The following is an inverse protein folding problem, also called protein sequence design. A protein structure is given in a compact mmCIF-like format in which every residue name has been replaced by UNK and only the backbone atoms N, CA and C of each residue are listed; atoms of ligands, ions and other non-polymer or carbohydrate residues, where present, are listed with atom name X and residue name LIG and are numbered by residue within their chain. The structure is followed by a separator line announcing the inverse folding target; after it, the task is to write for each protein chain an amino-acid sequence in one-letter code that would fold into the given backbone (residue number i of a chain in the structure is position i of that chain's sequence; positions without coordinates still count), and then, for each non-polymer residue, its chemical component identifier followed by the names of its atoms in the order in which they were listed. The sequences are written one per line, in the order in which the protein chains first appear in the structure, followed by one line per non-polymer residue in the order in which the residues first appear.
data_IF_536932667042
#
_entry.id   IF_536932667042
#
_cell.length_a   1.000
_cell.length_b   1.000
_cell.length_c   1.000
_cell.angle_alpha   90.00
_cell.angle_beta   90.00
_cell.angle_gamma   90.00
#
_symmetry.space_group_name_H-M   'P 1'
#
loop_
_entity.id
_entity.type
_entity.pdbx_description
1 polymer ?
#
# COMPACT_ATOMS: atom_id res chain seq x y z
N UNK A 1 -0.76 -0.50 -18.19
CA UNK A 1 -0.10 0.32 -17.44
C UNK A 1 -1.05 1.25 -16.72
N UNK A 2 -1.12 1.12 -15.40
CA UNK A 2 -2.12 1.99 -14.89
C UNK A 2 -1.50 3.49 -14.31
N UNK A 3 -2.24 4.14 -13.65
CA UNK A 3 -1.93 5.43 -13.46
C UNK A 3 -2.02 5.49 -11.88
N UNK A 4 -1.49 6.72 -11.04
CA UNK A 4 -0.99 6.59 -9.89
C UNK A 4 -2.97 6.93 -9.38
N UNK A 5 -3.25 7.53 -10.07
CA UNK A 5 -5.08 7.34 -9.62
C UNK A 5 -5.64 6.14 -9.83
N UNK A 6 -5.72 5.49 -10.64
CA UNK A 6 -5.98 4.07 -10.61
C UNK A 6 -5.58 2.90 -9.14
N UNK A 7 -4.22 3.00 -8.94
CA UNK A 7 -3.86 2.83 -7.93
C UNK A 7 -4.56 3.26 -6.46
N UNK A 8 -4.78 4.25 -6.38
CA UNK A 8 -5.85 5.00 -5.48
C UNK A 8 -7.45 4.31 -5.44
N UNK A 9 -7.68 4.21 -6.28
CA UNK A 9 -9.04 3.21 -6.51
C UNK A 9 -9.12 1.87 -5.84
N UNK A 10 -7.54 1.16 -6.41
CA UNK A 10 -7.40 -0.45 -6.02
C UNK A 10 -7.21 -0.28 -4.58
N UNK A 11 -6.28 0.55 -4.12
CA UNK A 11 -5.96 0.50 -2.79
C UNK A 11 -7.50 0.80 -1.49
N UNK A 12 -7.91 2.08 -2.42
CA UNK A 12 -9.04 2.14 -1.13
C UNK A 12 -10.12 1.34 -0.99
N UNK A 13 -10.75 0.53 -2.43
CA UNK A 13 -11.28 0.28 -2.44
C UNK A 13 -11.32 -1.02 -1.57
N UNK A 14 -10.06 -1.87 -1.18
CA UNK A 14 -9.69 -3.00 -0.23
C UNK A 14 -9.36 -2.69 1.14
N UNK A 15 -9.00 -1.29 1.19
CA UNK A 15 -9.12 -0.12 2.27
C UNK A 15 -10.38 0.32 3.20
N UNK A 16 -11.43 -0.38 2.97
CA UNK A 16 -13.00 -0.13 2.89
C UNK A 16 -13.39 1.38 3.08
N UNK A 17 -13.12 2.24 2.04
CA UNK A 17 -13.03 3.29 1.88
C UNK A 17 -13.43 3.44 -0.17
N UNK A 18 -14.91 2.71 0.13
CA UNK A 18 -15.53 3.37 -1.41
C UNK A 18 -16.09 4.30 -1.82
N UNK A 19 -16.30 5.31 -0.32
CA UNK A 19 -17.70 6.31 -0.15
C UNK A 19 -16.10 7.90 -1.15
N UNK A 20 -14.54 6.83 -0.62
CA UNK A 20 -13.43 8.07 -1.02
C UNK A 20 -13.12 7.94 -2.53
N UNK A 21 -13.29 6.58 -2.91
CA UNK A 21 -12.93 6.50 -4.04
C UNK A 21 -14.76 6.68 -5.43
N UNK A 22 -15.45 6.78 -4.80
CA UNK A 22 -16.62 7.39 -5.24
C UNK A 22 -16.82 9.11 -5.31
N UNK A 23 -15.94 9.83 -4.74
CA UNK A 23 -15.36 11.44 -4.80
C UNK A 23 -14.85 11.98 -6.46
N UNK A 24 -14.62 10.39 -7.09
CA UNK A 24 -13.51 10.50 -7.92
C UNK A 24 -11.91 9.94 -8.06
N UNK A 25 -11.39 9.76 -9.18
CA UNK A 25 -9.61 9.24 -9.08
C UNK A 25 -8.69 10.37 -8.26
N UNK A 26 -9.05 11.31 -8.91
CA UNK A 26 -7.98 12.84 -8.59
C UNK A 26 -8.50 13.00 -6.96
N UNK A 27 -9.26 13.10 -6.34
CA UNK A 27 -9.92 13.29 -4.53
C UNK A 27 -9.91 11.83 -4.33
N UNK A 28 -9.96 10.33 -4.98
CA UNK A 28 -9.38 9.18 -3.94
C UNK A 28 -7.68 9.19 -3.88
N UNK A 29 -7.20 10.04 -4.94
CA UNK A 29 -5.09 9.76 -4.65
C UNK A 29 -5.27 10.88 -3.87
N UNK A 30 -5.78 12.32 -3.77
CA UNK A 30 -4.72 13.31 -3.23
C UNK A 30 -5.95 13.50 -2.06
N UNK A 31 -6.58 13.03 -1.59
CA UNK A 31 -7.88 13.44 -0.58
C UNK A 31 -8.47 14.74 -0.50
N UNK A 32 -9.48 15.00 0.28
CA UNK A 32 -10.60 16.53 0.08
C UNK A 32 -10.10 16.53 1.98
N UNK A 33 -10.34 17.59 2.47
CA UNK A 33 -10.59 18.15 3.83
C UNK A 33 -11.25 17.22 4.85
N UNK A 34 -12.43 16.50 4.20
CA UNK A 34 -13.08 15.44 4.82
C UNK A 34 -12.41 13.92 4.79
N UNK A 35 -11.18 13.67 3.84
CA UNK A 35 -11.08 12.24 3.58
C UNK A 35 -9.95 12.48 3.53
N UNK A 36 -8.78 11.56 3.65
CA UNK A 36 -7.40 11.71 3.61
C UNK A 36 -7.06 11.02 2.43
N UNK A 37 -7.38 10.39 1.37
CA UNK A 37 -6.80 9.78 0.23
C UNK A 37 -5.52 8.70 0.54
N UNK A 38 -5.09 8.20 -1.22
CA UNK A 38 -4.04 7.50 -0.82
C UNK A 38 -2.92 8.15 -0.52
N UNK A 39 -2.86 9.60 -0.67
CA UNK A 39 -1.23 9.96 -0.60
C UNK A 39 -0.85 10.54 1.01
N UNK A 40 -2.00 10.77 1.83
CA UNK A 40 -1.60 11.02 2.97
C UNK A 40 -1.62 9.25 3.78
N UNK A 41 -2.63 8.91 2.88
CA UNK A 41 -2.12 7.34 4.30
C UNK A 41 -1.00 6.34 3.41
N UNK A 42 -0.34 6.67 2.98
CA UNK A 42 1.04 6.17 2.50
C UNK A 42 2.02 6.78 3.45
N UNK A 43 2.02 8.08 3.02
CA UNK A 43 2.98 9.13 4.09
C UNK A 43 3.07 8.74 5.13
N UNK A 44 1.78 8.62 6.13
CA UNK A 44 1.54 8.39 7.32
C UNK A 44 2.16 6.73 7.33
N UNK A 45 1.82 5.48 6.94
CA UNK A 45 2.65 4.58 6.71
C UNK A 45 3.61 4.41 6.40
N UNK A 46 4.36 4.87 5.92
CA UNK A 46 5.92 5.23 5.49
C UNK A 46 6.51 6.03 6.53
N UNK A 47 6.06 6.89 7.30
CA UNK A 47 6.73 7.52 7.98
C UNK A 47 7.06 6.78 9.38
N UNK A 48 5.96 5.84 9.56
CA UNK A 48 5.28 4.71 10.84
C UNK A 48 6.93 3.94 10.47
N UNK A 49 6.54 2.87 9.67
CA UNK A 49 7.47 1.58 8.83
C UNK A 49 7.98 1.99 7.29
N UNK A 50 8.59 2.53 6.84
CA UNK A 50 9.13 2.09 5.11
C UNK A 50 9.17 0.89 4.64
N UNK A 51 9.77 -0.54 5.88
CA UNK A 51 9.88 -1.74 5.45
C UNK A 51 8.05 -1.96 4.91
N UNK A 52 7.56 -1.79 5.43
CA UNK A 52 5.80 -2.27 4.68
C UNK A 52 5.75 -2.25 3.28
N UNK A 53 6.53 -0.66 2.27
CA UNK A 53 6.78 -0.83 1.44
C UNK A 53 7.79 -1.83 0.28
N UNK A 54 7.18 -3.03 0.23
CA UNK A 54 8.39 -4.40 0.18
C UNK A 54 7.96 -4.62 -0.94
N UNK A 55 8.24 -6.19 -1.34
CA UNK A 55 7.71 -6.70 -3.01
C UNK A 55 6.41 -7.35 -2.65
N UNK A 56 6.52 -7.60 -1.52
CA UNK A 56 5.11 -8.26 -0.52
C UNK A 56 3.48 -7.16 -1.24
N UNK A 57 3.66 -5.89 -0.38
CA UNK A 57 3.38 -4.90 -1.07
C UNK A 57 2.86 -4.85 -2.44
N UNK A 58 4.22 -4.51 -3.39
CA UNK A 58 3.92 -4.15 -4.66
C UNK A 58 3.21 -5.96 -5.10
N UNK A 59 3.18 -6.69 -5.13
CA UNK A 59 2.20 -7.92 -5.50
C UNK A 59 1.11 -7.77 -4.84
N UNK A 60 0.61 -7.68 -3.72
CA UNK A 60 -0.75 -7.06 -3.07
C UNK A 60 -1.49 -5.74 -4.03
N UNK A 61 -0.82 -5.26 -4.13
CA UNK A 61 -1.19 -4.03 -5.56
C UNK A 61 -1.83 -4.21 -6.42
N UNK A 62 -0.68 -5.10 -7.08
CA UNK A 62 -1.05 -5.42 -8.44
C UNK A 62 -2.05 -6.29 -8.12
N UNK A 63 -2.50 -7.50 -7.42
CA UNK A 63 -3.60 -8.41 -7.29
C UNK A 63 -4.77 -7.73 -6.95
N UNK A 64 -4.91 -6.62 -6.35
CA UNK A 64 -5.75 -5.58 -6.21
C UNK A 64 -5.87 -4.93 -7.32
N UNK A 65 -5.50 -4.67 -8.31
CA UNK A 65 -5.48 -3.97 -9.72
C UNK A 65 -6.07 -5.20 -10.68
N UNK A 66 -5.86 -6.19 -10.43
CA UNK A 66 -6.70 -7.81 -11.29
C UNK A 66 -8.02 -7.98 -10.81
N UNK A 67 -7.90 -7.64 -9.68
CA UNK A 67 -9.26 -7.67 -8.86
C UNK A 67 -10.04 -6.71 -9.39
N UNK A 68 -9.81 -5.63 -9.41
CA UNK A 68 -10.42 -4.23 -9.67
C UNK A 68 -10.98 -4.89 -11.38
N UNK A 69 -9.92 -4.96 -12.32
CA UNK A 69 -10.47 -4.94 -13.12
C UNK A 69 -11.19 -5.76 -13.93
N UNK A 70 -11.28 -6.97 -12.82
CA UNK A 70 -11.96 -8.42 -13.49
C UNK A 70 -13.57 -8.05 -12.96
N UNK A 71 -14.09 -7.31 -11.73
CA UNK A 71 -14.77 -7.14 -11.43
C UNK A 71 -15.34 -5.71 -11.77
N UNK A 72 -14.90 -5.23 -12.33
CA UNK A 72 -15.48 -3.55 -13.59
C UNK A 72 -15.74 -4.40 -15.06
N UNK A 73 -14.79 -5.18 -15.38
CA UNK A 73 -15.21 -6.04 -16.42
C UNK A 73 -16.55 -7.02 -16.54
N UNK A 74 -16.89 -7.66 -15.53
CA UNK A 74 -17.88 -8.38 -14.98
C UNK A 74 -19.38 -7.60 -14.75
N UNK A 75 -18.87 -6.20 -13.92
CA UNK A 75 -20.32 -5.42 -13.66
C UNK A 75 -20.58 -5.04 -15.26
N UNK A 76 -19.94 -4.62 -15.68
CA UNK A 76 -20.24 -3.98 -17.00
C UNK A 76 -20.69 -4.97 -18.02
N UNK A 77 -20.36 -6.28 -18.39
CA UNK A 77 -21.43 -7.55 -18.81
C UNK A 77 -22.49 -8.02 -18.32
N UNK A 78 -22.49 -7.40 -17.15
CA UNK A 78 -23.83 -8.12 -16.13
C UNK A 78 -25.28 -7.58 -16.79
N UNK A 79 -26.08 -8.20 -17.12
CA UNK A 79 -27.99 -8.17 -17.55
C UNK A 79 -28.59 -7.18 -16.68
N UNK A 80 -28.00 -7.10 -15.43
CA UNK A 80 -29.00 -6.34 -14.26
C UNK A 80 -27.90 -4.73 -14.29
N UNK A 81 -26.77 -4.64 -14.86
CA UNK A 81 -26.11 -3.34 -14.93
C UNK A 81 -27.16 -2.15 -15.76
N UNK A 82 -27.30 -0.99 -14.75
CA UNK A 82 -27.79 0.15 -15.05
C UNK A 82 -27.19 1.51 -15.16
N UNK A 83 -26.09 1.32 -15.02
CA UNK A 83 -25.36 2.75 -14.40
C UNK A 83 -24.17 2.53 -13.25
N UNK A 84 -23.65 3.94 -12.67
CA UNK A 84 -23.05 3.45 -11.66
C UNK A 84 -21.76 2.39 -11.50
N UNK A 85 -21.26 2.38 -12.35
CA UNK A 85 -20.24 0.96 -12.36
C UNK A 85 -18.99 1.56 -11.65
N UNK A 86 -18.34 2.56 -11.84
CA UNK A 86 -17.21 2.89 -10.71
C UNK A 86 -17.66 2.85 -9.10
N UNK A 87 -19.28 3.49 -8.80
CA UNK A 87 -19.58 3.26 -7.48
C UNK A 87 -19.72 1.51 -7.14
N UNK A 88 -20.81 0.97 -7.74
CA UNK A 88 -20.67 -0.60 -7.81
C UNK A 88 -19.48 -1.29 -7.51
N UNK A 89 -18.62 -1.40 -8.20
CA UNK A 89 -17.07 -1.79 -8.59
C UNK A 89 -16.30 -2.05 -6.90
N UNK A 90 -16.24 -0.52 -6.83
CA UNK A 90 -15.31 -0.48 -5.30
C UNK A 90 -16.18 -0.19 -3.89
N UNK A 91 -17.35 -0.47 -3.96
CA UNK A 91 -18.18 -1.31 -2.84
C UNK A 91 -18.32 -2.43 -3.20
N UNK A 92 -18.84 -3.24 -4.16
CA UNK A 92 -18.22 -4.59 -3.91
C UNK A 92 -16.89 -5.18 -3.30
N UNK A 93 -15.75 -4.47 -4.07
CA UNK A 93 -14.81 -4.73 -3.72
C UNK A 93 -14.20 -4.27 -1.91
N UNK A 94 -15.03 -3.77 -1.89
CA UNK A 94 -15.12 -2.71 0.15
C UNK A 94 -15.83 -4.24 0.89
N UNK A 95 -17.09 -4.19 -0.12
CA UNK A 95 -17.78 -5.30 0.82
C UNK A 95 -16.94 -6.53 1.23
N UNK A 96 -16.75 -7.28 0.08
CA UNK A 96 -16.37 -8.45 0.52
C UNK A 96 -14.87 -8.41 1.32
N UNK A 97 -13.71 -7.53 1.36
CA UNK A 97 -13.10 -7.09 2.34
C UNK A 97 -13.23 -7.13 3.50
N UNK A 98 -14.39 -6.29 3.61
CA UNK A 98 -15.32 -6.32 5.48
C UNK A 98 -15.60 -7.45 5.64
N UNK A 99 -16.36 -8.50 4.55
CA UNK A 99 -17.58 -9.20 4.83
C UNK A 99 -15.89 -10.14 5.66
N UNK A 100 -14.53 -10.43 4.75
CA UNK A 100 -13.59 -11.92 4.79
C UNK A 100 -13.01 -10.75 6.44
N UNK A 101 -12.85 -9.67 6.66
CA UNK A 101 -12.11 -9.48 7.53
C UNK A 101 -12.72 -9.58 9.13
N UNK A 102 -14.56 -9.66 9.13
CA UNK A 102 -15.21 -10.11 10.09
C UNK A 102 -14.91 -11.34 10.22
N UNK A 103 -14.60 -12.21 9.69
CA UNK A 103 -14.48 -13.65 9.82
C UNK A 103 -13.24 -14.33 10.28
N UNK A 104 -12.32 -13.15 10.49
CA UNK A 104 -10.74 -13.29 10.81
C UNK A 104 -10.09 -13.81 9.73
N UNK A 105 -10.12 -13.80 8.24
CA UNK A 105 -9.49 -14.12 7.95
C UNK A 105 -9.13 -12.89 6.96
N UNK A 106 -8.06 -13.03 5.33
CA UNK A 106 -7.68 -12.76 4.60
C UNK A 106 -7.67 -12.65 3.32
N UNK A 107 -7.83 -11.60 2.35
CA UNK A 107 -7.97 -12.40 0.77
C UNK A 107 -6.46 -12.72 0.38
N UNK A 108 -5.78 -14.06 0.11
CA UNK A 108 -4.69 -14.44 -0.75
C UNK A 108 -4.11 -14.23 -2.18
N UNK A 109 -3.71 -12.66 -1.83
CA UNK A 109 -3.50 -12.19 -3.00
C UNK A 109 -1.96 -12.30 -3.34
N UNK A 110 -1.55 -13.14 -2.98
CA UNK A 110 -0.19 -14.02 -3.66
C UNK A 110 -0.99 -14.77 -4.88
N UNK A 111 -1.86 -16.01 -4.43
CA UNK A 111 -2.38 -16.40 -5.58
C UNK A 111 -2.75 -15.70 -6.19
N UNK A 112 -3.62 -14.76 -6.68
CA UNK A 112 -4.15 -13.88 -7.68
C UNK A 112 -3.17 -13.02 -8.25
N UNK A 113 -2.05 -12.92 -7.46
CA UNK A 113 -0.57 -12.80 -7.98
C UNK A 113 -0.18 -13.37 -8.75
N UNK A 114 0.31 -14.76 -8.27
CA UNK A 114 0.73 -15.89 -8.89
C UNK A 114 -0.10 -15.96 -10.39
N UNK A 115 -0.89 -16.36 -10.47
CA UNK A 115 -2.20 -16.65 -11.31
C UNK A 115 -2.56 -15.60 -12.66
N UNK A 116 -2.07 -14.50 -12.12
CA UNK A 116 -1.94 -13.30 -12.85
C UNK A 116 -3.69 -13.57 -12.91
N UNK A 117 -4.70 -13.71 -12.65
CA UNK A 117 -6.33 -13.85 -12.87
C UNK A 117 -6.88 -14.45 -11.29
N UNK A 118 -8.32 -13.80 -11.59
CA UNK A 118 -9.11 -14.28 -10.61
C UNK A 118 -10.04 -15.76 -10.55
N UNK A 119 -9.56 -16.50 -9.03
CA UNK A 119 -10.54 -17.36 -9.49
C UNK A 119 -11.71 -17.37 -9.97
N UNK A 120 -12.35 -18.41 -10.41
CA UNK A 120 -13.83 -18.51 -10.76
C UNK A 120 -14.99 -18.27 -9.77
N UNK A 121 -14.67 -19.16 -8.86
CA UNK A 121 -15.42 -19.16 -7.08
C UNK A 121 -15.75 -17.69 -6.70
N UNK A 122 -14.32 -17.17 -6.72
CA UNK A 122 -14.38 -15.95 -6.45
C UNK A 122 -14.69 -14.42 -7.23
N UNK A 123 -15.25 -14.76 -8.56
CA UNK A 123 -15.60 -14.02 -9.65
C UNK A 123 -17.51 -14.18 -9.58
N UNK A 124 -17.57 -15.52 -9.28
CA UNK A 124 -19.27 -15.53 -8.84
C UNK A 124 -19.24 -15.12 -7.58
N UNK A 125 -18.38 -15.10 -6.33
CA UNK A 125 -19.25 -14.15 -5.34
C UNK A 125 -18.90 -12.83 -5.42
N UNK A 126 -17.99 -12.35 -6.22
CA UNK A 126 -17.58 -10.82 -6.34
C UNK A 126 -19.14 -10.77 -6.87
N UNK A 127 -19.67 -11.08 -8.50
CA UNK A 127 -20.80 -11.01 -8.67
C UNK A 127 -21.96 -10.73 -8.12
N UNK A 128 -22.65 -11.80 -6.96
CA UNK A 128 -23.49 -11.75 -6.41
C UNK A 128 -23.45 -10.76 -5.52
N UNK A 129 -22.77 -10.27 -4.82
CA UNK A 129 -22.02 -8.77 -4.14
C UNK A 129 -22.41 -7.83 -4.99
N UNK A 130 -22.01 -7.81 -6.36
CA UNK A 130 -22.35 -6.46 -6.90
C UNK A 130 -23.85 -6.26 -7.70
N UNK A 131 -24.50 -7.36 -7.47
CA UNK A 131 -25.68 -7.27 -7.72
C UNK A 131 -26.63 -6.66 -6.86
N UNK A 132 -26.16 -6.88 -4.97
CA UNK A 132 -26.65 -6.26 -4.07
C UNK A 132 -26.58 -5.20 -3.19
N UNK A 133 -25.14 -4.32 -3.95
CA UNK A 133 -24.66 -3.66 -4.06
C UNK A 133 -25.29 -2.43 -5.14
N UNK A 134 -25.88 -3.03 -6.45
CA UNK A 134 -26.46 -2.38 -7.47
C UNK A 134 -27.80 -1.77 -6.63
N UNK A 135 -28.58 -2.76 -6.13
CA UNK A 135 -29.88 -2.15 -5.38
C UNK A 135 -29.83 -0.90 -4.64
N UNK A 136 -28.85 -1.34 -3.41
CA UNK A 136 -28.13 -0.30 -2.15
C UNK A 136 -28.19 1.08 -3.13
N UNK A 137 -27.26 1.22 -4.06
CA UNK A 137 -26.89 2.01 -4.81
C UNK A 137 -27.71 2.97 -5.80
N UNK A 138 -28.86 2.12 -6.46
CA UNK A 138 -29.81 2.94 -7.09
C UNK A 138 -31.31 3.16 -6.18
N UNK A 139 -31.47 2.54 -4.89
CA UNK A 139 -32.53 2.74 -3.88
C UNK A 139 -31.51 3.50 -2.93
N UNK A 140 -31.30 4.85 -2.93
CA UNK A 140 -31.14 5.74 -1.82
C UNK A 140 -31.88 5.49 -0.61
N UNK A 141 -31.88 5.55 0.73
CA UNK A 141 -32.90 5.81 1.53
C UNK A 141 -33.51 7.03 1.32
N UNK A 142 -35.34 7.28 1.55
CA UNK A 142 -35.53 8.43 1.93
C UNK A 142 -35.05 9.46 2.20
N UNK A 143 -35.24 10.51 2.44
CA UNK A 143 -34.71 11.89 2.56
C UNK A 143 -33.20 12.56 2.78
N UNK A 144 -31.99 10.89 2.13
CA UNK A 144 -30.74 11.67 1.95
C UNK A 144 -30.44 12.44 0.87
N UNK A 145 -31.24 11.69 -0.08
CA UNK A 145 -31.04 12.47 -1.85
C UNK A 145 -31.54 11.46 -2.48
N UNK A 146 -31.92 11.66 -3.93
CA UNK A 146 -32.65 10.74 -5.04
C UNK A 146 -31.09 10.52 -6.24
N UNK A 147 -30.27 11.16 -5.90
CA UNK A 147 -29.17 11.11 -6.97
C UNK A 147 -27.89 10.14 -6.49
N UNK A 148 -28.46 8.84 -6.82
CA UNK A 148 -27.27 8.04 -6.54
C UNK A 148 -25.58 8.05 -6.52
N UNK A 149 -25.20 8.83 -7.81
CA UNK A 149 -23.69 9.62 -7.49
C UNK A 149 -23.60 10.21 -6.24
N UNK A 150 -24.51 11.11 -5.95
CA UNK A 150 -24.46 11.59 -4.52
C UNK A 150 -24.43 10.73 -3.40
N UNK A 151 -25.34 9.68 -3.63
CA UNK A 151 -25.64 8.76 -2.55
C UNK A 151 -24.09 8.25 -1.97
N UNK A 152 -23.77 7.65 -2.88
CA UNK A 152 -21.92 6.70 -2.94
C UNK A 152 -20.99 7.46 -2.54
N UNK A 153 -21.17 8.77 -2.90
CA UNK A 153 -19.99 9.50 -2.08
C UNK A 153 -20.44 9.84 -0.44
N UNK A 154 -21.26 9.37 0.58
CA UNK A 154 -21.72 9.91 1.28
C UNK A 154 -20.97 8.33 2.43
N UNK A 155 -20.31 9.02 3.89
CA UNK A 155 -20.22 7.44 4.45
C UNK A 155 -20.84 6.72 4.89
N UNK A 156 -22.27 6.82 4.91
CA UNK A 156 -23.51 6.70 5.23
C UNK A 156 -24.17 5.43 4.62
N UNK A 157 -23.41 5.79 3.31
CA UNK A 157 -23.90 4.61 2.16
C UNK A 157 -22.84 3.63 2.61
N UNK A 158 -22.07 3.73 2.71
CA UNK A 158 -20.95 2.78 3.12
C UNK A 158 -21.61 2.10 4.38
N UNK A 159 -21.88 2.98 5.36
CA UNK A 159 -22.35 2.07 6.42
C UNK A 159 -23.50 1.19 6.49
N UNK A 160 -24.61 1.78 5.46
CA UNK A 160 -25.79 0.78 5.09
C UNK A 160 -25.25 -0.39 4.53
N UNK A 161 -24.16 -0.21 3.34
CA UNK A 161 -23.46 -1.70 2.81
C UNK A 161 -22.98 -2.28 3.46
N UNK A 162 -22.23 -1.98 4.56
CA UNK A 162 -21.50 -2.86 5.71
C UNK A 162 -22.99 -3.62 6.74
N UNK A 163 -24.04 -3.30 6.64
CA UNK A 163 -25.12 -4.30 7.13
C UNK A 163 -25.42 -4.95 6.44
N UNK A 164 -25.74 -4.88 5.22
CA UNK A 164 -25.72 -6.03 4.72
C UNK A 164 -25.42 -7.47 4.90
N UNK A 165 -26.77 -8.32 4.61
CA UNK A 165 -26.10 -9.78 4.89
C UNK A 165 -25.97 -10.17 3.81
N UNK A 166 -24.69 -10.62 3.48
CA UNK A 166 -24.03 -11.41 2.21
C UNK A 166 -23.21 -12.51 2.92
N UNK A 167 -23.79 -13.77 2.63
CA UNK A 167 -23.08 -15.05 2.59
C UNK A 167 -21.85 -15.51 2.09
N UNK A 168 -21.19 -15.83 2.40
CA UNK A 168 -19.74 -16.65 1.12
C UNK A 168 -20.45 -18.26 0.93
N UNK A 169 -20.59 -18.01 -0.36
CA UNK A 169 -20.02 -19.60 -1.33
C UNK A 169 -19.04 -20.46 -0.43
N UNK A 170 -19.29 -21.34 0.32
CA UNK A 170 -18.18 -22.24 0.66
C UNK A 170 -16.87 -22.47 -0.66
N UNK A 171 -17.47 -22.59 -1.58
CA UNK A 171 -16.16 -22.44 -3.03
C UNK A 171 -14.95 -21.36 -2.27
N UNK A 172 -15.25 -20.19 -1.99
CA UNK A 172 -14.58 -18.87 -1.45
C UNK A 172 -13.91 -19.46 -0.28
N UNK A 173 -14.24 -20.09 0.67
CA UNK A 173 -13.24 -20.69 1.90
C UNK A 173 -12.05 -20.77 1.63
N UNK A 174 -11.58 -21.66 0.58
CA UNK A 174 -10.28 -22.36 0.35
C UNK A 174 -9.90 -21.53 -0.82
N UNK A 175 -10.23 -20.26 -0.76
CA UNK A 175 -9.33 -18.56 -1.96
C UNK A 175 -9.25 -18.00 -0.72
N UNK A 176 -9.14 -18.02 0.46
CA UNK A 176 -8.54 -17.14 1.45
C UNK A 176 -7.79 -18.03 2.53
N UNK A 177 -7.12 -16.90 3.41
CA UNK A 177 -6.13 -17.41 4.04
C UNK A 177 -6.25 -16.91 5.50
N UNK A 178 -5.88 -17.39 6.48
CA UNK A 178 -6.47 -16.79 7.61
C UNK A 178 -5.63 -15.44 7.92
N UNK A 179 -6.04 -14.86 8.78
CA UNK A 179 -5.67 -13.28 8.69
C UNK A 179 -4.14 -13.33 9.64
N UNK A 180 -3.61 -14.87 10.86
CA UNK A 180 -2.79 -15.25 11.43
C UNK A 180 -1.49 -15.09 10.08
N UNK A 181 -1.42 -16.22 8.88
CA UNK A 181 -0.77 -16.41 8.46
C UNK A 181 -0.65 -15.49 7.36
N UNK A 182 -1.35 -14.18 7.05
CA UNK A 182 -1.29 -13.08 6.48
C UNK A 182 -0.36 -12.06 6.97
N UNK A 183 -0.70 -11.91 8.52
CA UNK A 183 0.55 -11.40 9.09
C UNK A 183 2.00 -12.12 9.63
N UNK A 184 2.27 -13.14 8.80
CA UNK A 184 3.39 -14.18 9.03
C UNK A 184 4.21 -13.72 7.91
N UNK A 185 3.50 -13.42 6.20
CA UNK A 185 3.78 -13.32 5.41
C UNK A 185 4.24 -11.66 5.16
N UNK A 186 3.76 -10.66 5.93
CA UNK A 186 4.10 -9.78 6.37
C UNK A 186 5.19 -9.37 7.01
N UNK A 187 5.42 -10.25 7.95
CA UNK A 187 6.99 -10.26 8.73
C UNK A 187 7.96 -10.56 8.33
N UNK A 188 7.90 -11.90 7.55
CA UNK A 188 8.57 -12.33 6.44
C UNK A 188 9.27 -11.00 5.28
N UNK A 189 8.46 -10.57 4.87
CA UNK A 189 8.32 -9.81 3.93
C UNK A 189 9.05 -8.44 4.71
N UNK A 190 8.69 -7.69 5.80
CA UNK A 190 9.36 -6.47 6.38
C UNK A 190 10.85 -7.14 6.78
N UNK A 191 11.32 -8.59 6.93
CA UNK A 191 12.49 -9.04 7.57
C UNK A 191 13.38 -9.16 6.28
N UNK A 192 12.80 -9.53 4.89
CA UNK A 192 13.44 -9.45 3.83
C UNK A 192 14.29 -8.14 3.38
N UNK A 193 12.64 -7.17 3.18
CA UNK A 193 13.42 -5.84 3.00
C UNK A 193 14.45 -5.54 4.00
N UNK A 194 14.21 -5.53 5.38
CA UNK A 194 15.65 -4.72 6.27
C UNK A 194 17.10 -5.27 5.48
N UNK A 195 16.54 -6.73 4.93
CA UNK A 195 18.46 -7.24 4.80
C UNK A 195 18.61 -6.42 3.11
N UNK A 196 17.49 -5.90 2.54
CA UNK A 196 18.27 -5.77 0.95
C UNK A 196 18.64 -4.23 1.57
N UNK A 197 17.97 -3.46 2.47
CA UNK A 197 18.23 -2.57 2.53
C UNK A 197 19.36 -2.09 3.97
N UNK A 198 19.94 -2.94 4.30
CA UNK A 198 21.11 -3.11 4.55
C UNK A 198 22.60 -3.26 3.60
N UNK A 199 22.14 -3.87 2.41
CA UNK A 199 23.01 -4.59 1.78
C UNK A 199 23.10 -3.22 0.35
N UNK A 200 22.46 -2.59 0.39
CA UNK A 200 22.23 -1.39 0.06
C UNK A 200 23.01 -0.20 0.46
N UNK A 201 22.83 0.06 1.92
CA UNK A 201 23.23 1.05 2.47
C UNK A 201 24.90 0.82 2.58
N UNK A 202 25.13 -0.70 2.70
CA UNK A 202 26.71 -1.00 2.51
C UNK A 202 27.26 -0.88 1.30
N UNK A 203 26.54 -1.53 0.37
CA UNK A 203 27.09 -1.24 -1.26
C UNK A 203 27.37 0.12 -1.29
N UNK A 204 26.69 1.79 -0.87
CA UNK A 204 26.60 2.83 -1.10
C UNK A 204 28.05 3.14 -0.17
N UNK A 205 28.34 2.61 0.61
CA UNK A 205 29.72 3.41 1.34
C UNK A 205 30.83 2.73 0.76
N UNK A 206 30.98 1.73 -0.08
CA UNK A 206 31.79 0.92 -0.52
C UNK A 206 32.02 1.36 -1.73
N UNK A 207 30.81 1.73 -2.26
CA UNK A 207 30.97 2.56 -3.76
C UNK A 207 31.80 4.23 -3.78
N UNK A 208 31.23 4.82 -2.61
CA UNK A 208 31.55 5.89 -2.35
C UNK A 208 33.20 6.25 -1.95
N UNK A 209 34.08 5.10 -1.65
CA UNK A 209 35.01 4.69 -1.51
C UNK A 209 35.65 5.65 -0.19
N UNK A 210 36.72 5.01 0.07
CA UNK A 210 37.84 5.67 1.30
C UNK A 210 37.82 6.94 1.24
N UNK A 211 38.22 7.50 0.13
CA UNK A 211 38.45 9.01 -0.24
C UNK A 211 37.44 9.85 0.01
N UNK A 212 36.28 9.78 -0.51
CA UNK A 212 34.98 10.18 -0.06
C UNK A 212 34.97 10.68 1.55
N UNK A 213 35.34 9.46 2.07
CA UNK A 213 34.68 9.11 3.60
C UNK A 213 35.68 10.00 4.27
N UNK A 214 37.12 10.26 4.06
CA UNK A 214 38.14 10.73 4.20
C UNK A 214 37.94 12.59 4.23
N UNK A 215 37.58 12.59 3.45
CA UNK A 215 37.09 14.03 2.81
C UNK A 215 35.86 14.51 3.94
N UNK A 216 35.10 13.47 3.92
CA UNK A 216 33.81 14.22 5.23
C UNK A 216 34.43 14.28 6.69
N UNK A 217 35.44 13.17 6.81
CA UNK A 217 36.25 13.38 8.38
C UNK A 217 37.11 14.53 8.44
N UNK A 218 37.67 14.81 7.35
CA UNK A 218 38.47 16.58 7.45
C UNK A 218 37.67 17.22 7.85
N UNK A 219 36.72 17.66 6.88
CA UNK A 219 35.69 18.65 7.01
C UNK A 219 34.96 18.80 8.43
N UNK A 220 34.87 17.35 8.94
CA UNK A 220 34.07 17.37 10.28
C UNK A 220 35.14 17.71 11.15
N UNK A 221 36.49 17.93 11.22
CA UNK A 221 37.60 18.13 12.11
C UNK A 221 36.89 19.78 12.67
N UNK A 222 36.68 20.73 11.44
CA UNK A 222 36.69 22.03 11.38
C UNK A 222 34.97 22.52 12.37
N UNK A 223 34.20 21.35 11.69
CA UNK A 223 32.48 21.98 11.68
C UNK A 223 31.87 21.01 12.66
N UNK A 224 32.73 20.32 13.46
CA UNK A 224 32.57 19.57 14.63
C UNK A 224 30.43 19.01 14.81
N UNK A 225 30.07 18.35 13.61
CA UNK A 225 28.70 17.84 13.31
C UNK A 225 28.72 16.83 13.82
N UNK A 226 29.72 15.55 13.65
CA UNK A 226 29.44 14.35 13.78
C UNK A 226 29.77 13.99 15.13
N UNK A 227 29.15 12.84 15.93
CA UNK A 227 29.10 13.09 17.38
C UNK A 227 30.32 11.44 17.07
N UNK A 228 30.98 11.03 18.32
CA UNK A 228 32.19 10.53 18.58
C UNK A 228 31.77 8.75 18.26
N UNK A 229 30.37 8.46 18.03
CA UNK A 229 30.50 7.11 17.68
C UNK A 229 29.73 6.93 16.27
N UNK A 230 29.89 8.18 15.45
CA UNK A 230 29.38 8.52 14.15
C UNK A 230 30.98 8.31 13.66
N UNK A 231 31.74 9.19 14.29
CA UNK A 231 33.56 9.21 13.86
C UNK A 231 34.23 8.19 14.09
N UNK A 232 33.80 7.26 14.95
CA UNK A 232 34.22 6.04 14.95
C UNK A 232 33.77 5.23 14.02
N UNK A 233 32.69 5.34 13.53
CA UNK A 233 32.27 4.60 12.15
C UNK A 233 32.37 5.06 10.92
N UNK A 234 32.90 6.54 10.74
CA UNK A 234 33.79 7.08 9.74
C UNK A 234 34.60 6.45 9.59
N UNK A 235 35.67 6.21 10.46
CA UNK A 235 36.82 5.64 11.19
C UNK A 235 37.28 4.25 9.60
N UNK A 236 36.32 3.58 10.63
CA UNK A 236 36.25 2.33 9.54
C UNK A 236 36.00 2.37 8.49
N UNK A 237 35.25 3.37 7.91
CA UNK A 237 35.06 3.84 6.34
C UNK A 237 36.20 4.46 5.36
N UNK A 238 36.83 5.04 6.69
CA UNK A 238 37.73 5.82 5.62
C UNK A 238 39.24 4.91 5.21
N UNK A 239 39.05 3.24 5.91
CA UNK A 239 40.04 2.11 5.83
C UNK A 239 39.51 0.82 4.57
N UNK A 240 38.52 1.79 3.93
CA UNK A 240 37.68 0.23 2.92
C UNK A 240 39.19 0.63 2.00
N UNK A 241 39.57 -0.65 1.16
CA UNK A 241 38.78 -1.85 1.36
C UNK A 241 39.18 -2.59 2.47
N UNK A 242 39.99 -2.60 3.23
CA UNK A 242 40.89 -3.52 4.22
C UNK A 242 39.33 -3.89 5.52
N UNK A 243 38.64 -2.59 5.92
CA UNK A 243 37.38 -2.96 6.83
C UNK A 243 36.33 -2.18 6.13
N UNK A 244 35.28 -2.91 6.37
CA UNK A 244 33.90 -2.58 5.55
C UNK A 244 32.84 -2.35 7.02
N UNK A 245 32.15 -1.10 6.83
CA UNK A 245 31.09 -1.01 7.97
C UNK A 245 30.20 -1.94 7.92
N UNK A 246 29.91 -2.96 9.40
CA UNK A 246 28.41 -3.51 9.21
C UNK A 246 27.62 -3.06 8.62
N UNK A 247 26.13 -3.12 8.03
CA UNK A 247 24.96 -2.59 8.00
C UNK A 247 24.29 -1.58 8.86
N UNK A 248 24.75 -1.79 9.88
CA UNK A 248 24.31 -0.77 11.14
C UNK A 248 24.79 0.28 10.97
N UNK A 249 26.22 -0.28 10.75
CA UNK A 249 26.95 1.15 10.78
C UNK A 249 27.25 2.16 9.62
N UNK A 250 27.22 1.44 8.13
CA UNK A 250 26.70 1.84 7.53
C UNK A 250 25.46 2.92 7.05
N UNK A 251 24.36 2.46 7.85
CA UNK A 251 23.08 2.82 8.34
C UNK A 251 22.96 4.27 8.67
N UNK A 252 24.08 4.59 9.84
CA UNK A 252 24.40 5.58 10.43
C UNK A 252 25.13 6.47 10.30
N UNK A 253 26.48 6.18 9.01
CA UNK A 253 27.02 6.89 8.43
C UNK A 253 25.93 7.70 7.04
N UNK A 254 25.58 6.94 6.22
CA UNK A 254 25.00 7.60 5.64
C UNK A 254 23.62 8.76 6.07
N UNK A 255 23.22 8.54 7.55
CA UNK A 255 22.27 9.36 7.66
C UNK A 255 23.78 10.40 8.21
N UNK A 256 24.58 10.16 8.89
CA UNK A 256 25.60 11.65 9.33
C UNK A 256 26.20 12.04 8.29
N UNK A 257 26.23 11.21 7.07
CA UNK A 257 26.59 12.26 5.55
C UNK A 257 25.40 13.28 4.98
N UNK A 258 24.19 13.01 5.18
CA UNK A 258 23.00 13.93 4.68
C UNK A 258 22.85 14.71 5.97
N UNK A 259 23.36 14.41 6.96
CA UNK A 259 23.43 15.86 7.56
C UNK A 259 24.75 16.59 7.94
N UNK A 260 25.92 16.18 7.68
CA UNK A 260 27.10 16.64 6.77
C UNK A 260 26.89 17.48 5.72
N UNK A 261 26.23 17.35 4.41
CA UNK A 261 25.74 17.66 3.35
C UNK A 261 24.86 19.11 3.86
N UNK A 262 23.83 19.03 4.79
CA UNK A 262 23.12 20.33 4.74
C UNK A 262 24.08 21.31 5.64
N UNK A 263 25.04 20.89 6.68
CA UNK A 263 25.30 21.49 7.22
C UNK A 263 26.99 22.11 6.17
N UNK A 264 26.91 21.74 5.00
CA UNK A 264 27.67 22.66 3.75
C UNK A 264 29.13 21.95 3.77
N UNK A 265 28.96 20.87 3.37
CA UNK A 265 29.79 19.17 3.33
C UNK A 265 29.84 19.64 1.80
N UNK A 266 30.37 19.66 0.55
CA UNK A 266 30.66 19.37 -0.29
C UNK A 266 31.37 18.96 -1.13
N UNK A 267 31.89 17.41 -2.08
CA UNK A 267 32.81 17.12 -2.66
C UNK A 267 32.39 17.41 -3.82
N UNK A 268 33.77 17.73 -4.48
CA UNK A 268 33.66 17.77 -5.45
C UNK A 268 34.99 16.58 -6.20
#
# INVERSE_FOLDING_TARGET
MFTKTDLAKYILSFDEAPHEVSLGAQKAFSGTPATKGLVKRIAEKWDKDNKEFNELWFKQAIAKAILFREVDAMVFRSSWYQGYKANIVTYTLAKFSNNVRKIGLSINYLDVWDKQTVPHELMRQFESIAEKINEVILDPADGITSNSSEWAKKLRCWETVKELRIDFFESVRGLLISSEEDRENEHNARKTQSLHNGIHDQTYVVEKGARHWQMLREWNRTNSVLSPMELSILNVACSIPKQIPSDKQAKILIAAEKRAIQEGFHCD
#
